data_IF_332256417548
#
_entry.id   IF_332256417548
#
_cell.length_a   1.000
_cell.length_b   1.000
_cell.length_c   1.000
_cell.angle_alpha   90.00
_cell.angle_beta   90.00
_cell.angle_gamma   90.00
#
_symmetry.space_group_name_H-M   'P 1'
#
loop_
_entity.id
_entity.type
_entity.pdbx_description
1 polymer ?
#
# COMPACT_ATOMS: atom_id res chain seq x y z
N UNK A 1 77.63 -35.74 -31.27
CA UNK A 1 75.96 -35.96 -30.94
C UNK A 1 76.45 -35.89 -29.22
N UNK A 2 75.50 -35.13 -28.36
CA UNK A 2 74.62 -34.35 -28.79
C UNK A 2 73.23 -35.97 -27.87
N UNK A 3 73.47 -35.60 -26.73
CA UNK A 3 72.06 -36.06 -25.70
C UNK A 3 72.86 -35.82 -23.99
N UNK A 4 72.47 -34.72 -23.30
CA UNK A 4 72.83 -34.55 -22.33
C UNK A 4 71.76 -33.37 -21.39
N UNK A 5 70.83 -32.78 -22.12
CA UNK A 5 70.40 -31.82 -21.74
C UNK A 5 68.64 -31.65 -21.60
N UNK A 6 68.07 -33.31 -21.43
CA UNK A 6 66.84 -33.28 -21.97
C UNK A 6 65.76 -33.31 -20.75
N UNK A 7 66.39 -33.91 -19.88
CA UNK A 7 66.36 -34.52 -18.27
C UNK A 7 65.71 -33.70 -17.39
N UNK A 8 66.44 -32.59 -17.35
CA UNK A 8 66.79 -31.44 -16.25
C UNK A 8 65.39 -30.46 -16.44
N UNK A 9 64.94 -30.57 -17.85
CA UNK A 9 63.39 -29.71 -17.92
C UNK A 9 62.45 -30.49 -17.88
N UNK A 10 62.38 -32.02 -17.93
CA UNK A 10 60.81 -32.82 -17.43
C UNK A 10 60.73 -32.39 -16.20
N UNK A 11 61.66 -32.98 -15.28
CA UNK A 11 61.21 -32.87 -14.12
C UNK A 11 61.11 -31.41 -13.42
N UNK A 12 61.37 -30.10 -14.03
CA UNK A 12 60.85 -29.34 -13.58
C UNK A 12 59.56 -29.01 -14.17
N UNK A 13 59.00 -29.23 -15.15
CA UNK A 13 57.36 -29.19 -15.71
C UNK A 13 57.00 -30.14 -14.72
N UNK A 14 57.14 -31.16 -14.29
CA UNK A 14 56.28 -31.63 -13.31
C UNK A 14 56.18 -31.20 -12.15
N UNK A 15 57.07 -30.97 -11.27
CA UNK A 15 56.75 -30.53 -10.35
C UNK A 15 56.13 -28.80 -10.00
N UNK A 16 56.35 -28.15 -11.19
CA UNK A 16 55.71 -27.23 -11.32
C UNK A 16 54.33 -27.33 -11.52
N UNK A 17 53.85 -28.78 -12.72
CA UNK A 17 52.17 -29.35 -13.23
C UNK A 17 51.82 -29.60 -11.67
N UNK A 18 52.37 -30.22 -10.60
CA UNK A 18 52.02 -30.62 -8.95
C UNK A 18 51.32 -29.27 -8.13
N UNK A 19 52.43 -28.25 -8.39
CA UNK A 19 51.89 -26.88 -8.06
C UNK A 19 50.86 -26.50 -8.22
N UNK A 20 51.23 -25.74 -9.99
CA UNK A 20 49.60 -25.49 -10.23
C UNK A 20 48.45 -26.09 -10.06
N UNK A 21 48.50 -27.87 -10.03
CA UNK A 21 47.92 -28.60 -9.71
C UNK A 21 46.60 -28.20 -8.34
N UNK A 22 47.89 -27.95 -7.25
CA UNK A 22 47.29 -27.40 -6.08
C UNK A 22 46.40 -26.32 -5.98
N UNK A 23 47.34 -25.11 -6.94
CA UNK A 23 46.83 -23.82 -6.67
C UNK A 23 45.06 -23.97 -7.30
N UNK A 24 45.30 -24.54 -8.89
CA UNK A 24 44.33 -24.68 -9.09
C UNK A 24 42.86 -25.36 -8.31
N UNK A 25 43.01 -26.11 -7.47
CA UNK A 25 41.93 -26.68 -6.49
C UNK A 25 41.93 -25.47 -5.31
N UNK A 26 42.99 -24.79 -5.08
CA UNK A 26 42.84 -23.99 -3.93
C UNK A 26 41.83 -22.63 -4.51
N UNK A 27 42.06 -22.12 -5.52
CA UNK A 27 41.28 -21.79 -6.36
C UNK A 27 39.96 -21.64 -6.85
N UNK A 28 39.52 -22.85 -7.19
CA UNK A 28 38.11 -23.45 -7.33
C UNK A 28 37.53 -23.48 -5.83
N UNK A 29 38.21 -24.01 -4.66
CA UNK A 29 37.55 -24.39 -3.58
C UNK A 29 37.32 -22.95 -3.12
N UNK A 30 38.14 -22.05 -3.02
CA UNK A 30 38.11 -20.77 -2.43
C UNK A 30 36.80 -19.97 -3.50
N UNK A 31 36.90 -20.22 -4.61
CA UNK A 31 35.66 -19.45 -5.56
C UNK A 31 33.96 -20.15 -5.22
N UNK A 32 34.37 -21.37 -5.02
CA UNK A 32 33.23 -22.16 -4.30
C UNK A 32 32.24 -21.93 -3.06
N UNK A 33 33.08 -21.31 -2.34
CA UNK A 33 33.79 -21.33 -0.82
C UNK A 33 32.48 -19.58 -0.65
N UNK A 34 32.99 -18.85 -1.65
CA UNK A 34 32.62 -17.65 -1.93
C UNK A 34 31.05 -17.50 -2.74
N UNK A 35 30.93 -18.38 -3.61
CA UNK A 35 29.65 -18.32 -3.84
C UNK A 35 28.35 -19.24 -3.36
N UNK A 36 28.35 -19.98 -2.24
CA UNK A 36 28.05 -20.42 -1.21
C UNK A 36 28.00 -19.36 -0.40
N UNK A 37 28.64 -18.83 -0.18
CA UNK A 37 28.46 -17.24 0.85
C UNK A 37 27.09 -16.58 -0.03
N UNK A 38 27.47 -15.80 -1.27
CA UNK A 38 26.23 -15.47 -2.00
C UNK A 38 25.27 -15.85 -2.11
N UNK A 39 24.88 -17.30 -2.33
CA UNK A 39 23.84 -17.89 -2.86
C UNK A 39 22.96 -18.28 -0.75
N UNK A 40 23.57 -18.07 0.16
CA UNK A 40 22.94 -18.15 1.42
C UNK A 40 22.46 -16.76 1.39
N UNK A 41 23.39 -15.60 1.24
CA UNK A 41 22.56 -14.59 1.02
C UNK A 41 21.48 -13.86 0.62
N UNK A 42 21.26 -14.58 -0.14
CA UNK A 42 20.12 -14.70 -1.41
C UNK A 42 18.71 -15.61 -0.87
N UNK A 43 19.05 -16.63 -0.07
CA UNK A 43 18.29 -17.14 0.36
C UNK A 43 17.78 -16.62 1.39
N UNK A 44 18.84 -16.34 2.68
CA UNK A 44 18.33 -15.43 3.48
C UNK A 44 17.27 -14.01 3.53
N UNK A 45 17.38 -13.51 2.14
CA UNK A 45 17.20 -11.98 1.70
C UNK A 45 15.38 -12.76 1.10
N UNK A 46 15.44 -14.31 0.56
CA UNK A 46 13.75 -14.33 0.15
C UNK A 46 13.24 -14.65 1.35
N UNK A 47 13.90 -15.16 2.66
CA UNK A 47 12.72 -15.66 3.71
C UNK A 47 12.86 -14.21 4.25
N UNK A 48 13.53 -13.49 4.40
CA UNK A 48 13.10 -11.73 5.15
C UNK A 48 11.97 -11.56 4.56
N UNK A 49 11.67 -11.42 3.17
CA UNK A 49 10.87 -11.10 1.98
C UNK A 49 9.75 -11.70 2.34
N UNK A 50 10.08 -12.84 2.45
CA UNK A 50 8.32 -14.14 2.60
C UNK A 50 7.57 -13.71 3.56
N UNK A 51 8.86 -14.20 4.96
CA UNK A 51 8.19 -13.21 6.07
C UNK A 51 7.15 -12.25 6.27
N UNK A 52 7.81 -10.54 5.56
CA UNK A 52 7.86 -9.95 5.88
C UNK A 52 6.04 -9.57 5.31
N UNK A 53 6.26 -10.44 4.38
CA UNK A 53 4.98 -10.52 3.11
C UNK A 53 4.18 -11.31 4.20
N UNK A 54 4.17 -12.34 5.16
CA UNK A 54 3.22 -13.15 5.79
C UNK A 54 2.73 -12.14 6.71
N UNK A 55 3.76 -11.66 7.69
CA UNK A 55 3.54 -10.72 8.76
C UNK A 55 2.55 -9.06 8.18
N UNK A 56 2.65 -9.19 7.00
CA UNK A 56 1.62 -8.07 6.18
C UNK A 56 0.30 -8.44 6.13
N UNK A 57 0.38 -9.50 5.31
CA UNK A 57 -1.03 -10.97 5.23
C UNK A 57 -2.04 -10.78 6.50
N UNK A 58 -0.81 -10.96 7.46
CA UNK A 58 -1.66 -11.73 9.16
C UNK A 58 -1.45 -10.05 9.36
N UNK A 59 -1.51 -9.19 9.61
CA UNK A 59 -1.59 -7.80 10.30
C UNK A 59 -3.16 -7.05 9.33
N UNK A 60 -3.39 -7.22 7.96
CA UNK A 60 -4.42 -7.24 7.07
C UNK A 60 -5.60 -8.01 7.72
N UNK A 61 -5.29 -9.10 7.92
CA UNK A 61 -6.09 -10.41 8.63
C UNK A 61 -6.27 -10.13 9.73
N UNK A 62 -5.65 -9.77 11.05
CA UNK A 62 -6.06 -9.22 12.12
C UNK A 62 -7.26 -7.91 11.98
N UNK A 63 -7.14 -7.04 10.91
CA UNK A 63 -7.67 -5.63 10.95
C UNK A 63 -9.14 -5.69 10.06
N UNK A 64 -9.61 -7.32 10.09
CA UNK A 64 -10.94 -7.06 10.13
C UNK A 64 -11.79 -6.07 10.72
N UNK A 65 -11.99 -5.06 9.88
CA UNK A 65 -13.12 -3.59 10.93
C UNK A 65 -14.14 -4.44 9.98
N UNK A 66 -15.40 -4.36 11.42
CA UNK A 66 -16.82 -4.26 11.03
C UNK A 66 -16.90 -3.53 9.62
N UNK A 67 -17.83 -4.14 8.29
CA UNK A 67 -18.18 -3.32 7.81
C UNK A 67 -19.85 -2.48 8.19
N UNK A 68 -19.78 -1.52 7.85
CA UNK A 68 -21.35 -0.58 8.55
C UNK A 68 -22.14 -0.35 7.04
N UNK A 69 -23.13 -0.09 6.52
CA UNK A 69 -23.63 0.51 5.38
C UNK A 69 -23.52 1.90 6.05
N UNK A 70 -23.07 3.02 5.17
CA UNK A 70 -23.54 4.44 5.50
C UNK A 70 -25.04 4.61 5.97
N UNK A 71 -25.55 4.24 5.33
CA UNK A 71 -26.58 4.22 5.91
C UNK A 71 -27.55 4.05 7.44
N UNK A 72 -27.10 3.11 7.59
CA UNK A 72 -27.19 2.35 9.35
C UNK A 72 -26.43 3.88 10.46
N UNK A 73 -25.04 4.32 9.43
CA UNK A 73 -24.51 5.19 10.62
C UNK A 73 -25.22 6.61 10.20
N UNK A 74 -25.73 6.94 9.13
CA UNK A 74 -26.15 7.94 9.50
C UNK A 74 -28.02 8.41 9.81
N UNK A 75 -28.47 7.42 10.24
CA UNK A 75 -29.72 7.41 10.67
C UNK A 75 -29.28 7.10 12.48
N UNK A 76 -28.56 6.49 12.92
CA UNK A 76 -28.02 6.47 14.75
C UNK A 76 -26.44 6.09 13.95
N UNK A 77 -25.65 7.50 14.37
CA UNK A 77 -24.12 7.29 14.96
C UNK A 77 -23.79 7.04 16.35
N UNK A 78 -25.04 7.53 17.02
CA UNK A 78 -24.22 7.24 18.80
C UNK A 78 -23.65 6.08 18.77
N UNK A 79 -24.15 4.86 18.33
CA UNK A 79 -23.88 3.31 18.79
C UNK A 79 -22.51 3.44 18.52
N UNK A 80 -22.04 3.90 17.53
CA UNK A 80 -20.59 3.74 16.41
C UNK A 80 -19.62 4.72 16.99
N UNK A 81 -20.23 5.32 17.93
CA UNK A 81 -18.94 7.08 18.39
C UNK A 81 -17.96 6.05 19.18
N UNK A 82 -16.90 6.62 18.62
CA UNK A 82 -15.16 5.87 19.14
C UNK A 82 -15.03 4.66 19.05
N UNK A 83 -15.82 3.71 17.78
CA UNK A 83 -15.63 2.24 17.01
C UNK A 83 -14.89 2.95 15.90
N UNK A 84 -13.97 1.91 15.59
CA UNK A 84 -13.75 2.06 13.83
C UNK A 84 -14.37 0.34 13.22
N UNK A 85 -14.61 1.38 12.28
CA UNK A 85 -15.56 0.69 11.03
C UNK A 85 -15.28 0.58 9.57
N UNK A 86 -15.47 0.91 8.85
CA UNK A 86 -15.30 0.17 7.46
C UNK A 86 -16.90 0.94 6.91
N UNK A 87 -17.26 1.89 5.70
CA UNK A 87 -18.13 1.94 4.98
C UNK A 87 -18.01 2.73 3.97
N UNK A 88 -18.52 1.91 2.87
CA UNK A 88 -18.62 2.26 1.33
C UNK A 88 -20.03 3.47 0.69
N UNK A 89 -19.47 4.07 0.11
CA UNK A 89 -20.36 5.06 -0.14
C UNK A 89 -20.34 6.15 -1.27
N UNK A 90 -20.70 6.71 -2.28
CA UNK A 90 -20.72 7.50 -3.50
C UNK A 90 -20.11 8.99 -2.93
N UNK A 91 -18.86 9.66 -3.03
CA UNK A 91 -18.82 10.68 -2.88
C UNK A 91 -19.26 11.57 -3.10
N UNK A 92 -20.54 12.45 -2.54
CA UNK A 92 -21.23 13.39 -3.05
C UNK A 92 -20.70 15.13 -3.14
N UNK A 93 -19.27 15.40 -2.67
CA UNK A 93 -19.02 16.67 -2.32
C UNK A 93 -17.92 16.74 -1.93
N UNK A 94 -16.70 17.48 -2.22
CA UNK A 94 -15.76 17.79 -1.48
C UNK A 94 -16.01 18.69 -0.69
N UNK A 95 -14.90 19.01 1.04
CA UNK A 95 -14.78 19.64 1.88
C UNK A 95 -13.57 20.08 2.10
N UNK A 96 -13.20 21.44 1.18
CA UNK A 96 -11.89 21.78 1.17
C UNK A 96 -11.15 20.67 0.79
N UNK A 97 -9.80 20.73 1.81
CA UNK A 97 -8.66 19.47 1.35
C UNK A 97 -8.94 19.11 3.01
N UNK A 98 -9.62 18.59 3.64
CA UNK A 98 -10.10 18.38 5.25
C UNK A 98 -10.77 16.84 4.94
N UNK A 99 -11.64 16.76 3.94
CA UNK A 99 -12.87 15.55 4.09
C UNK A 99 -13.40 15.90 2.45
N UNK A 100 -14.27 15.09 2.12
CA UNK A 100 -15.84 15.07 1.69
C UNK A 100 -16.85 14.23 2.21
N UNK A 101 -18.04 14.66 1.84
CA UNK A 101 -19.53 13.80 2.03
C UNK A 101 -19.80 12.47 1.34
N UNK A 102 -20.08 11.97 2.25
CA UNK A 102 -20.48 10.52 1.28
C UNK A 102 -22.14 10.86 1.08
N UNK A 103 -22.38 10.18 -0.03
CA UNK A 103 -24.08 10.40 -0.51
C UNK A 103 -24.93 9.25 0.50
N UNK A 104 -25.64 9.42 1.03
CA UNK A 104 -26.39 8.34 1.73
C UNK A 104 -27.82 8.12 0.96
N UNK A 105 -28.64 7.03 1.63
CA UNK A 105 -29.46 6.32 1.08
C UNK A 105 -30.70 7.65 0.83
N UNK A 106 -30.83 8.19 2.50
CA UNK A 106 -31.82 8.98 2.98
C UNK A 106 -31.66 10.38 2.23
N UNK A 107 -30.55 10.73 1.28
CA UNK A 107 -30.47 12.17 0.00
C UNK A 107 -29.66 13.15 1.98
N UNK A 108 -29.39 12.59 3.08
CA UNK A 108 -28.43 13.52 3.74
C UNK A 108 -27.10 13.29 3.78
N UNK A 109 -26.02 13.55 3.42
CA UNK A 109 -24.95 13.27 3.40
C UNK A 109 -24.01 13.27 4.08
N UNK A 110 -23.11 12.57 4.69
CA UNK A 110 -22.11 11.80 6.15
C UNK A 110 -20.67 12.47 5.95
N UNK A 111 -20.40 13.06 6.86
CA UNK A 111 -18.86 13.65 6.59
C UNK A 111 -18.01 12.40 6.70
N UNK A 112 -16.66 12.91 5.92
CA UNK A 112 -15.82 12.15 6.02
C UNK A 112 -14.78 13.11 6.06
N UNK A 113 -13.41 12.90 7.45
CA UNK A 113 -12.64 13.85 7.32
C UNK A 113 -11.09 12.89 7.93
N UNK A 114 -10.29 13.28 7.18
CA UNK A 114 -8.95 12.58 7.72
C UNK A 114 -8.16 13.88 8.97
N UNK A 115 -7.53 13.30 9.69
CA UNK A 115 -6.44 14.19 10.42
C UNK A 115 -5.63 15.19 9.46
N UNK A 116 -5.89 16.41 10.10
CA UNK A 116 -4.29 17.10 9.56
C UNK A 116 -2.85 16.82 9.05
N UNK A 117 -2.61 15.58 9.44
CA UNK A 117 -1.46 15.21 8.52
C UNK A 117 -2.13 14.61 7.07
N UNK A 118 -0.60 15.48 6.37
CA UNK A 118 -1.53 15.18 4.80
C UNK A 118 -1.89 13.87 4.22
N UNK A 119 -3.13 13.75 4.05
CA UNK A 119 -3.84 12.40 3.41
C UNK A 119 -3.21 11.92 2.50
N UNK A 120 -2.11 10.85 2.72
CA UNK A 120 -1.41 9.76 1.67
C UNK A 120 -1.95 8.93 0.53
N UNK A 121 -3.43 9.18 0.45
CA UNK A 121 -4.43 7.96 -0.58
C UNK A 121 -4.63 8.65 -1.29
N UNK A 122 -5.43 8.03 -2.48
CA UNK A 122 -5.81 8.02 -3.65
C UNK A 122 -6.62 9.62 -3.61
N UNK A 123 -6.23 10.29 -4.84
CA UNK A 123 -6.88 11.28 -5.41
C UNK A 123 -8.29 10.99 -5.54
N UNK A 124 -9.06 11.49 -4.50
CA UNK A 124 -10.66 11.29 -4.70
C UNK A 124 -11.36 12.25 -5.50
N UNK A 125 -12.43 12.02 -6.31
CA UNK A 125 -13.21 12.86 -6.80
C UNK A 125 -14.65 12.79 -6.15
N UNK A 126 -15.52 13.89 -6.92
CA UNK A 126 -16.73 13.57 -6.74
C UNK A 126 -17.41 12.61 -7.65
N UNK A 127 -18.31 11.64 -7.27
CA UNK A 127 -18.73 10.98 -7.99
C UNK A 127 -18.11 9.15 -8.11
N UNK A 128 -16.72 9.42 -7.17
CA UNK A 128 -16.31 7.96 -7.15
C UNK A 128 -16.98 7.19 -5.95
N UNK A 129 -17.34 5.77 -6.45
CA UNK A 129 -17.09 4.82 -5.08
C UNK A 129 -16.25 4.74 -4.55
N UNK A 130 -16.30 4.95 -2.81
CA UNK A 130 -15.08 4.39 -2.33
C UNK A 130 -15.44 3.67 -1.03
N UNK A 131 -14.51 3.01 -0.50
CA UNK A 131 -14.42 2.56 1.13
C UNK A 131 -13.77 3.03 1.97
N UNK A 132 -14.60 3.59 3.17
CA UNK A 132 -13.81 4.50 4.05
C UNK A 132 -13.34 3.60 5.16
N UNK A 133 -12.11 3.93 6.05
CA UNK A 133 -12.13 2.95 7.37
C UNK A 133 -11.90 4.13 8.24
N UNK A 134 -12.06 4.25 9.41
CA UNK A 134 -12.23 5.47 10.27
C UNK A 134 -12.83 5.02 11.19
N UNK A 135 -12.88 6.07 12.34
CA UNK A 135 -13.65 6.18 13.93
C UNK A 135 -14.39 7.20 13.61
N UNK A 136 -15.96 6.77 13.93
CA UNK A 136 -16.60 7.67 14.22
C UNK A 136 -16.68 8.77 15.44
N UNK A 137 -16.77 9.70 14.93
CA UNK A 137 -16.27 10.84 16.18
C UNK A 137 -17.50 11.68 16.18
N UNK A 138 -17.90 12.53 17.07
CA UNK A 138 -18.75 13.20 17.36
C UNK A 138 -18.13 14.64 16.90
N UNK A 139 -18.89 15.53 16.11
CA UNK A 139 -18.61 16.99 15.70
C UNK A 139 -18.24 18.08 16.49
N UNK A 140 -17.26 18.35 17.00
CA UNK A 140 -17.17 19.07 17.89
C UNK A 140 -16.70 20.91 17.27
N UNK A 141 -17.40 21.38 17.97
CA UNK A 141 -16.84 22.81 17.44
C UNK A 141 -15.09 23.47 17.40
N UNK A 142 -14.90 23.04 18.47
CA UNK A 142 -13.01 23.36 18.86
C UNK A 142 -12.65 22.27 17.22
N UNK A 143 -13.42 21.45 16.73
CA UNK A 143 -12.48 21.13 15.60
C UNK A 143 -12.67 21.46 14.52
N UNK A 144 -13.42 22.59 13.87
CA UNK A 144 -14.40 23.39 12.95
C UNK A 144 -13.19 24.60 13.31
N UNK A 145 -12.99 25.02 14.24
CA UNK A 145 -11.74 25.90 14.54
C UNK A 145 -10.75 25.49 13.96
N UNK A 146 -10.37 24.16 14.50
CA UNK A 146 -9.07 23.84 14.12
C UNK A 146 -8.56 23.36 12.42
N UNK A 147 -9.37 23.33 11.51
CA UNK A 147 -9.59 23.06 10.16
C UNK A 147 -9.26 24.11 10.13
N UNK A 148 -10.40 25.32 9.77
CA UNK A 148 -10.23 26.50 9.38
C UNK A 148 -8.87 27.13 9.55
N UNK A 149 -8.63 27.42 11.14
CA UNK A 149 -6.96 27.87 11.66
C UNK A 149 -5.69 26.94 10.82
N UNK A 150 -6.35 25.84 10.34
CA UNK A 150 -5.01 25.30 9.35
C UNK A 150 -5.74 25.13 7.57
N UNK A 151 -6.88 26.26 7.79
CA UNK A 151 -6.87 26.15 6.43
C UNK A 151 -7.00 25.19 5.27
N UNK A 152 -7.92 24.43 6.00
CA UNK A 152 -7.67 23.59 4.89
C UNK A 152 -9.25 23.22 4.65
N UNK A 153 -10.05 24.08 5.64
CA UNK A 153 -11.68 24.12 4.75
C UNK A 153 -11.57 25.70 4.70
N UNK A 154 -12.64 26.34 3.59
CA UNK A 154 -13.03 27.89 3.70
C UNK A 154 -14.04 28.11 4.54
N UNK A 155 -14.44 29.14 4.81
CA UNK A 155 -15.36 29.70 5.56
C UNK A 155 -16.97 29.09 5.56
N UNK A 156 -16.83 29.16 3.97
CA UNK A 156 -18.42 28.35 3.29
C UNK A 156 -18.27 26.81 3.50
N UNK A 157 -17.25 26.14 3.84
CA UNK A 157 -17.19 24.77 3.70
C UNK A 157 -17.47 24.48 5.16
N UNK A 158 -16.88 25.77 6.60
CA UNK A 158 -17.32 25.43 7.65
C UNK A 158 -18.55 25.52 7.87
N UNK A 159 -18.96 26.58 7.31
CA UNK A 159 -20.91 26.78 7.29
C UNK A 159 -21.49 25.54 6.98
N UNK A 160 -21.43 24.92 6.04
CA UNK A 160 -21.99 23.34 5.46
C UNK A 160 -21.35 21.86 6.79
N UNK A 161 -20.06 22.80 7.18
CA UNK A 161 -19.79 21.17 7.99
C UNK A 161 -20.27 21.24 9.10
N UNK A 162 -20.87 22.12 9.71
CA UNK A 162 -21.72 23.03 11.02
C UNK A 162 -22.94 21.66 10.63
N UNK A 163 -23.37 21.57 9.90
CA UNK A 163 -24.79 20.92 10.13
C UNK A 163 -24.04 19.37 10.23
N UNK A 164 -22.92 18.67 10.40
CA UNK A 164 -22.57 17.66 10.51
C UNK A 164 -22.92 17.23 12.19
N UNK A 165 -23.38 16.28 12.27
CA UNK A 165 -23.31 16.13 14.11
C UNK A 165 -22.18 15.12 14.61
N UNK A 166 -21.88 14.45 13.49
CA UNK A 166 -20.80 13.36 13.61
C UNK A 166 -19.99 13.39 12.15
N UNK A 167 -18.98 12.45 12.38
CA UNK A 167 -18.27 11.86 10.61
C UNK A 167 -17.29 11.09 11.24
N UNK A 168 -16.71 10.12 10.18
CA UNK A 168 -15.69 9.92 10.19
C UNK A 168 -14.50 10.21 10.10
N UNK A 169 -13.36 9.91 10.71
CA UNK A 169 -11.94 10.18 11.02
C UNK A 169 -11.36 8.67 10.49
N UNK A 170 -11.21 9.25 9.03
CA UNK A 170 -10.89 8.28 7.92
C UNK A 170 -9.50 8.23 8.17
N UNK A 171 -8.71 7.10 8.62
CA UNK A 171 -7.30 6.41 8.80
C UNK A 171 -7.00 5.93 7.14
N UNK A 172 -8.22 5.41 6.79
CA UNK A 172 -7.73 4.84 4.87
C UNK A 172 -9.13 5.07 4.41
N UNK A 173 -8.98 5.27 3.36
CA UNK A 173 -9.75 5.65 1.66
C UNK A 173 -9.25 4.58 0.78
N UNK A 174 -10.17 3.51 0.23
CA UNK A 174 -9.91 3.02 -0.62
C UNK A 174 -10.67 3.48 -1.92
N UNK A 175 -10.88 3.66 -3.26
CA UNK A 175 -11.37 3.85 -4.30
C UNK A 175 -11.84 2.46 -5.54
N UNK A 176 -12.85 1.96 -4.90
CA UNK A 176 -13.29 1.13 -5.69
C UNK A 176 -13.84 0.95 -6.72
N UNK A 177 -14.43 2.13 -6.85
CA UNK A 177 -14.39 2.54 -8.69
C UNK A 177 -14.72 4.05 -8.96
N UNK A 178 -13.70 4.37 -9.64
CA UNK A 178 -13.38 5.49 -10.28
C UNK A 178 -14.64 6.61 -11.24
N UNK A 179 -14.39 7.56 -11.14
CA UNK A 179 -14.96 8.30 -12.60
C UNK A 179 -14.16 8.08 -13.47
N UNK A 180 -14.35 6.99 -14.50
CA UNK A 180 -13.89 6.79 -15.40
C UNK A 180 -13.78 5.44 -15.82
N UNK A 181 -14.24 4.23 -14.99
CA UNK A 181 -14.49 2.91 -15.64
C UNK A 181 -15.57 2.98 -16.06
N UNK A 182 -15.91 3.38 -16.95
CA UNK A 182 -17.27 2.94 -18.22
C UNK A 182 -16.70 2.19 -19.17
N UNK A 183 -16.86 0.58 -19.05
CA UNK A 183 -17.13 -0.93 -19.99
C UNK A 183 -16.08 -0.38 -21.26
N UNK A 184 -14.49 -0.61 -20.89
CA UNK A 184 -13.86 -1.12 -22.21
C UNK A 184 -14.34 -2.75 -22.43
N UNK A 185 -15.96 -2.90 -23.47
CA UNK A 185 -15.68 -3.96 -23.04
C UNK A 185 -17.25 -4.26 -23.98
N UNK A 186 -17.18 -3.72 -25.38
CA UNK A 186 -18.40 -4.26 -26.63
C UNK A 186 -17.56 -3.21 -28.01
N UNK A 187 -16.17 -4.01 -28.13
CA UNK A 187 -16.37 -3.56 -29.10
C UNK A 187 -16.01 -5.32 -29.85
N UNK A 188 -17.19 -5.67 -31.25
CA UNK A 188 -17.78 -7.13 -31.62
C UNK A 188 -18.44 -7.17 -32.33
N UNK A 189 -18.18 -6.55 -33.55
CA UNK A 189 -19.20 -7.25 -35.12
C UNK A 189 -20.36 -6.36 -34.89
N UNK A 190 -20.20 -5.27 -36.13
CA UNK A 190 -20.71 -4.89 -37.18
C UNK A 190 -20.43 -5.90 -38.22
N UNK A 191 -21.13 -6.48 -39.27
CA UNK A 191 -21.78 -6.12 -39.82
C UNK A 191 -21.50 -6.59 -41.50
N UNK A 192 -21.95 -7.45 -41.51
CA UNK A 192 -21.24 -7.78 -42.99
C UNK A 192 -22.39 -8.40 -43.85
N UNK A 193 -23.12 -7.53 -45.24
CA UNK A 193 -24.13 -8.14 -46.33
C UNK A 193 -23.34 -7.86 -47.55
#
# INVERSE_FOLDING_TARGET
MKEMSDNVSRRGAADMGMLLMILAFAVIGGFMFWLNGQAAAERQAQLDAAAARAAAEEEAAAATVETVAIGDIEVDPTPYVGTKLRSEGAVASMLGTQGFWLATPSGNPFLVSWSAEAFDGPAIAMGDTIAVEGVVTEMQELTLVEWSTAQTISDVDRMVAEFATHYIDADRVDIMRGEGEAEEGSEGAAGGN
#
